data_IF_656789634143
#
_entry.id   IF_656789634143
#
_cell.length_a   1.000
_cell.length_b   1.000
_cell.length_c   1.000
_cell.angle_alpha   90.00
_cell.angle_beta   90.00
_cell.angle_gamma   90.00
#
_symmetry.space_group_name_H-M   'P 1'
#
loop_
_entity.id
_entity.type
_entity.pdbx_description
1 polymer ?
#
# COMPACT_ATOMS: atom_id res chain seq x y z
N UNK A 1 8.85 -10.69 -28.32
CA UNK A 1 9.40 -10.55 -27.03
C UNK A 1 9.60 -8.96 -27.00
N UNK A 2 8.32 -9.03 -26.30
CA UNK A 2 8.05 -7.01 -26.04
C UNK A 2 7.99 -6.76 -24.26
N UNK A 3 9.41 -5.92 -24.15
CA UNK A 3 9.78 -5.80 -22.95
C UNK A 3 8.38 -5.46 -21.42
N UNK A 4 8.22 -5.94 -20.66
CA UNK A 4 7.06 -5.48 -20.18
C UNK A 4 7.59 -4.54 -19.31
N UNK A 5 6.85 -3.52 -19.14
CA UNK A 5 6.95 -2.25 -18.67
C UNK A 5 7.08 -2.52 -17.10
N UNK A 6 8.38 -1.49 -16.13
CA UNK A 6 8.68 -2.05 -14.93
C UNK A 6 7.36 -1.79 -13.99
N UNK A 7 6.51 -2.20 -14.02
CA UNK A 7 5.45 -2.50 -13.30
C UNK A 7 6.01 -3.71 -11.71
N UNK A 8 4.72 -3.86 -11.27
CA UNK A 8 5.00 -4.96 -10.26
C UNK A 8 4.78 -6.03 -10.89
N UNK A 9 5.19 -7.41 -10.40
CA UNK A 9 4.87 -8.35 -11.08
C UNK A 9 3.65 -9.06 -10.58
N UNK A 10 2.87 -9.88 -11.57
CA UNK A 10 1.07 -9.76 -12.18
C UNK A 10 0.94 -10.14 -10.62
N UNK A 11 1.97 -11.63 -10.44
CA UNK A 11 1.71 -12.79 -8.80
C UNK A 11 1.55 -11.41 -7.64
N UNK A 12 2.63 -10.09 -7.82
CA UNK A 12 2.13 -9.25 -6.39
C UNK A 12 0.89 -8.73 -6.57
N UNK A 13 0.71 -8.09 -8.07
CA UNK A 13 -0.73 -7.34 -7.56
C UNK A 13 -1.60 -8.02 -7.46
N UNK A 14 -1.63 -9.68 -7.79
CA UNK A 14 -2.65 -10.07 -7.24
C UNK A 14 -3.01 -10.46 -5.87
N UNK A 15 -1.70 -10.79 -5.19
CA UNK A 15 -1.63 -11.06 -3.71
C UNK A 15 -1.78 -9.44 -3.35
N UNK A 16 -1.49 -8.74 -3.78
CA UNK A 16 -2.12 -7.46 -3.18
C UNK A 16 -3.80 -6.60 -2.91
N UNK A 17 -4.13 -6.91 -4.37
CA UNK A 17 -5.46 -7.16 -4.74
C UNK A 17 -6.49 -8.10 -3.46
N UNK A 18 -5.88 -9.18 -3.42
CA UNK A 18 -6.27 -10.43 -2.39
C UNK A 18 -6.51 -10.05 -0.92
N UNK A 19 -5.38 -9.24 -0.69
CA UNK A 19 -5.08 -8.73 0.96
C UNK A 19 -6.02 -7.44 1.15
N UNK A 20 -6.28 -6.60 0.41
CA UNK A 20 -6.68 -5.45 0.38
C UNK A 20 -8.57 -5.49 0.39
N UNK A 21 -8.92 -6.96 -0.77
CA UNK A 21 -10.29 -6.99 -0.75
C UNK A 21 -10.49 -8.21 0.81
N UNK A 22 -9.91 -8.55 1.16
CA UNK A 22 -9.92 -9.27 2.45
C UNK A 22 -10.01 -8.22 4.32
N UNK A 23 -9.90 -7.02 4.10
CA UNK A 23 -9.41 -5.92 4.57
C UNK A 23 -7.76 -5.96 5.49
N UNK A 24 -7.67 -6.60 4.92
CA UNK A 24 -5.77 -6.69 5.31
C UNK A 24 -4.81 -5.38 4.76
N UNK A 25 -5.22 -4.59 4.57
CA UNK A 25 -4.40 -3.42 4.16
C UNK A 25 -3.35 -3.25 4.62
N UNK A 26 -3.11 -3.28 5.82
CA UNK A 26 -1.57 -3.16 6.77
C UNK A 26 -0.45 -4.12 6.15
N UNK A 27 -0.97 -5.56 5.65
CA UNK A 27 -0.37 -6.52 5.34
C UNK A 27 -0.20 -5.98 3.69
N UNK A 28 -0.87 -5.86 3.23
CA UNK A 28 -0.58 -5.88 1.65
C UNK A 28 0.53 -4.35 2.03
N UNK A 29 0.17 -3.13 2.64
CA UNK A 29 1.34 -1.65 2.47
C UNK A 29 2.59 -2.00 3.32
N UNK A 30 2.79 -3.54 4.29
CA UNK A 30 4.03 -3.43 4.36
C UNK A 30 4.67 -4.74 3.73
N UNK A 31 4.62 -5.29 2.87
CA UNK A 31 4.58 -6.24 1.52
C UNK A 31 4.97 -5.16 0.10
N UNK A 32 4.01 -4.57 -0.38
CA UNK A 32 4.58 -3.39 -0.65
C UNK A 32 5.52 -2.54 -0.65
N UNK A 33 5.82 -2.05 0.76
CA UNK A 33 7.04 -1.47 1.11
C UNK A 33 8.58 -2.18 1.37
N UNK A 34 8.48 -3.76 1.25
CA UNK A 34 9.86 -4.62 1.38
C UNK A 34 9.77 -4.35 0.56
N UNK A 35 9.02 -5.03 -0.66
CA UNK A 35 9.19 -5.14 -1.86
C UNK A 35 9.75 -3.65 -2.72
N UNK A 36 9.48 -2.64 -2.71
CA UNK A 36 10.52 -1.94 -2.93
C UNK A 36 11.75 -1.01 -2.60
N UNK A 37 11.79 -1.77 -1.21
CA UNK A 37 13.11 -1.65 -0.41
C UNK A 37 14.30 -2.36 -1.06
N UNK A 38 13.68 -3.83 -1.04
CA UNK A 38 14.05 -4.61 -1.83
C UNK A 38 14.73 -4.98 -2.74
N UNK A 39 13.78 -5.06 -3.77
CA UNK A 39 13.21 -4.93 -5.22
C UNK A 39 14.41 -3.28 -5.97
N UNK A 40 13.57 -2.84 -5.61
CA UNK A 40 13.98 -1.31 -6.39
C UNK A 40 15.34 -0.42 -5.61
N UNK A 41 15.22 -0.74 -4.42
CA UNK A 41 16.51 -0.32 -3.59
C UNK A 41 16.47 1.34 -2.97
N UNK A 42 14.96 1.41 -2.86
CA UNK A 42 15.03 3.13 -2.89
C UNK A 42 14.68 3.19 -1.37
N UNK A 43 14.58 4.50 -1.27
CA UNK A 43 14.70 4.97 0.22
C UNK A 43 13.25 4.67 0.86
N UNK A 44 13.50 4.89 2.38
CA UNK A 44 12.16 4.68 3.20
C UNK A 44 11.14 5.80 2.69
N UNK A 45 11.08 6.70 2.72
CA UNK A 45 10.22 8.11 2.17
C UNK A 45 10.02 7.82 1.07
N UNK A 46 10.45 7.67 -0.11
CA UNK A 46 10.38 7.21 -1.39
C UNK A 46 9.11 5.71 -1.58
N UNK A 47 9.83 4.68 -0.76
CA UNK A 47 8.99 3.48 -0.85
C UNK A 47 7.51 3.81 0.10
N UNK A 48 7.64 4.71 0.72
CA UNK A 48 6.10 4.94 1.68
C UNK A 48 5.60 5.81 0.91
N UNK A 49 6.15 7.02 -0.25
CA UNK A 49 5.13 8.09 -1.18
C UNK A 49 4.86 6.91 -2.03
N UNK A 50 5.32 6.11 -2.85
CA UNK A 50 4.83 4.96 -3.74
C UNK A 50 4.18 4.30 -3.32
N UNK A 51 3.47 3.58 -2.48
CA UNK A 51 2.56 2.55 -1.66
C UNK A 51 1.51 3.68 -1.76
N UNK A 52 1.66 4.96 -1.15
CA UNK A 52 0.43 5.78 -0.72
C UNK A 52 -0.47 6.39 -2.27
N UNK A 53 0.83 6.38 -3.34
CA UNK A 53 -0.02 6.90 -4.58
C UNK A 53 -0.01 5.40 -5.06
N UNK A 54 0.18 4.25 -4.89
CA UNK A 54 -0.34 2.80 -5.53
C UNK A 54 -1.80 2.41 -5.21
N UNK A 55 -1.78 2.32 -3.68
CA UNK A 55 -2.91 2.18 -3.31
C UNK A 55 -4.13 3.30 -3.49
N UNK A 56 -3.92 4.80 -3.36
CA UNK A 56 -4.78 5.75 -4.19
C UNK A 56 -5.22 5.40 -4.94
N UNK A 57 -4.57 4.64 -6.60
CA UNK A 57 -4.76 4.63 -7.73
C UNK A 57 -5.35 3.46 -7.86
N UNK A 58 -4.81 2.46 -7.69
CA UNK A 58 -5.44 1.18 -7.39
C UNK A 58 -6.87 0.83 -6.90
N UNK A 59 -7.01 1.02 -5.57
CA UNK A 59 -8.23 1.07 -4.84
C UNK A 59 -8.69 2.14 -4.05
N UNK A 60 -9.12 3.16 -4.94
CA UNK A 60 -10.03 4.37 -4.41
C UNK A 60 -10.43 4.32 -3.44
N UNK A 61 -11.82 3.11 -3.77
CA UNK A 61 -13.17 3.14 -2.84
C UNK A 61 -12.68 3.09 -1.41
N UNK A 62 -11.48 1.74 -1.12
CA UNK A 62 -11.31 1.13 0.31
C UNK A 62 -10.00 1.88 0.94
N UNK A 63 -9.30 3.17 0.10
CA UNK A 63 -8.39 4.18 0.58
C UNK A 63 -9.54 4.92 1.20
N UNK A 64 -10.28 5.48 0.70
CA UNK A 64 -11.76 6.19 1.83
C UNK A 64 -11.75 5.66 2.69
N UNK A 65 -12.25 4.32 2.49
CA UNK A 65 -13.03 3.75 3.76
C UNK A 65 -12.11 3.60 5.16
N UNK A 66 -10.44 3.46 4.76
CA UNK A 66 -9.31 3.52 5.55
C UNK A 66 -9.22 4.96 6.02
N UNK A 67 -9.16 6.06 5.57
CA UNK A 67 -9.18 7.10 5.62
C UNK A 67 -10.50 7.51 6.82
N UNK A 68 -12.09 6.98 6.21
CA UNK A 68 -12.88 7.51 7.31
C UNK A 68 -12.88 6.96 8.40
N UNK A 69 -12.18 5.51 8.83
CA UNK A 69 -11.52 4.83 9.92
C UNK A 69 -11.00 5.27 10.76
N UNK A 70 -9.53 6.39 10.22
CA UNK A 70 -8.81 6.90 11.19
C UNK A 70 -9.50 8.08 11.67
N UNK A 71 -10.19 8.53 11.13
CA UNK A 71 -10.79 10.31 11.10
C UNK A 71 -12.08 9.57 12.58
N UNK A 72 -12.71 8.83 12.30
CA UNK A 72 -13.67 8.14 13.35
C UNK A 72 -12.83 7.65 14.76
N UNK A 73 -11.71 7.78 14.86
CA UNK A 73 -11.05 7.42 15.83
C UNK A 73 -10.62 8.08 16.88
N UNK A 74 -10.36 9.51 16.53
CA UNK A 74 -9.63 10.74 16.55
C UNK A 74 -10.80 11.23 18.29
N UNK A 75 -11.32 10.39 19.25
CA UNK A 75 -11.66 10.77 20.12
C UNK A 75 -11.43 9.31 21.39
N UNK A 76 -10.23 9.54 21.35
CA UNK A 76 -9.26 9.01 22.73
C UNK A 76 -8.07 8.10 21.88
N UNK A 77 -6.76 9.19 23.13
CA UNK A 77 -5.67 8.93 23.24
C UNK A 77 -4.92 8.04 22.47
N UNK A 78 -3.76 9.74 21.29
CA UNK A 78 -2.51 8.83 21.63
C UNK A 78 -1.78 8.63 20.52
N UNK A 79 -0.84 9.15 19.81
CA UNK A 79 0.58 8.26 19.74
C UNK A 79 0.48 6.86 18.36
N UNK A 80 0.64 7.02 17.31
CA UNK A 80 1.72 6.27 16.67
C UNK A 80 1.35 6.77 15.10
N UNK A 81 2.65 7.15 14.76
CA UNK A 81 3.56 7.84 13.79
C UNK A 81 3.22 6.42 12.46
N UNK A 82 3.32 6.94 11.06
CA UNK A 82 3.43 5.89 10.43
C UNK A 82 4.35 4.64 10.22
#
# INVERSE_FOLDING_TARGET
>A
MTEKEKGLPEDLVLLLRQLVMNGQYRIGGVLLFVYCRRVYGVDEATASRWIQIYFRREFPKQAERHRKRSVKGERSNGLSSF
#
